data_IF_373387100173
#
_entry.id   IF_373387100173
#
_cell.length_a   1.000
_cell.length_b   1.000
_cell.length_c   1.000
_cell.angle_alpha   90.00
_cell.angle_beta   90.00
_cell.angle_gamma   90.00
#
_symmetry.space_group_name_H-M   'P 1'
#
loop_
_entity.id
_entity.type
_entity.pdbx_description
1 polymer ?
#
# COMPACT_ATOMS: atom_id res chain seq x y z
N UNK A 1 65.74 -1.42 -5.68
CA UNK A 1 67.25 -2.22 -5.64
C UNK A 1 66.74 -3.69 -5.47
N UNK A 2 66.60 -4.55 -6.09
CA UNK A 2 66.14 -6.13 -5.87
C UNK A 2 64.63 -6.16 -5.34
N UNK A 3 64.11 -7.12 -6.53
CA UNK A 3 64.65 -8.46 -7.36
C UNK A 3 63.67 -9.51 -6.09
N UNK A 4 63.11 -10.60 -6.08
CA UNK A 4 62.53 -11.44 -6.84
C UNK A 4 61.55 -12.25 -6.35
N UNK A 5 60.69 -12.32 -7.13
CA UNK A 5 60.31 -13.84 -7.93
C UNK A 5 60.23 -14.60 -7.13
N UNK A 6 58.95 -15.27 -7.25
CA UNK A 6 58.65 -16.60 -7.21
C UNK A 6 57.20 -16.81 -7.44
N UNK A 7 57.15 -17.35 -8.89
CA UNK A 7 56.03 -17.82 -9.58
C UNK A 7 55.88 -19.60 -9.04
N UNK A 8 54.87 -19.93 -9.15
CA UNK A 8 54.24 -20.98 -9.84
C UNK A 8 53.24 -20.95 -10.25
N UNK A 9 52.56 -21.47 -11.44
CA UNK A 9 51.46 -21.70 -12.24
C UNK A 9 50.69 -22.94 -11.56
N UNK A 10 49.29 -22.73 -11.49
CA UNK A 10 48.57 -24.50 -11.03
C UNK A 10 47.51 -24.62 -12.09
N UNK A 11 47.47 -25.21 -13.19
CA UNK A 11 46.88 -25.23 -14.49
C UNK A 11 45.18 -26.87 -13.79
N UNK A 12 44.34 -26.52 -13.98
CA UNK A 12 43.23 -27.33 -14.32
C UNK A 12 43.50 -29.47 -13.75
N UNK A 13 42.18 -29.56 -12.75
CA UNK A 13 41.90 -31.10 -13.22
C UNK A 13 40.36 -31.27 -13.02
N UNK A 14 39.71 -31.72 -13.85
CA UNK A 14 38.20 -32.10 -14.48
C UNK A 14 37.90 -33.00 -13.20
N UNK A 15 36.56 -33.08 -13.31
CA UNK A 15 35.52 -34.42 -12.39
C UNK A 15 34.42 -33.09 -13.09
N UNK A 16 33.15 -33.68 -13.69
CA UNK A 16 32.71 -34.98 -14.35
C UNK A 16 31.87 -35.62 -12.80
N UNK A 17 30.72 -35.54 -12.49
CA UNK A 17 29.49 -36.72 -12.30
C UNK A 17 29.02 -35.50 -11.64
N UNK A 18 27.66 -35.95 -12.30
CA UNK A 18 27.01 -37.21 -12.66
C UNK A 18 25.16 -36.30 -12.91
N UNK A 19 24.54 -37.03 -14.10
CA UNK A 19 23.34 -36.75 -14.55
C UNK A 19 23.00 -38.23 -14.38
N UNK A 20 21.88 -38.63 -14.18
CA UNK A 20 20.64 -39.33 -14.01
C UNK A 20 19.54 -39.16 -12.77
N UNK A 21 18.17 -39.20 -13.09
CA UNK A 21 17.17 -39.79 -14.12
C UNK A 21 15.98 -38.71 -14.30
N UNK A 22 15.57 -38.15 -15.56
CA UNK A 22 14.58 -38.56 -16.48
C UNK A 22 13.47 -39.52 -16.12
N UNK A 23 12.31 -38.67 -16.35
CA UNK A 23 11.29 -39.12 -16.68
C UNK A 23 10.04 -40.25 -16.25
N UNK A 24 8.92 -40.22 -16.22
CA UNK A 24 7.63 -40.78 -16.24
C UNK A 24 6.39 -39.15 -16.78
N UNK A 25 6.26 -38.57 -17.56
CA UNK A 25 5.35 -38.98 -18.74
C UNK A 25 3.65 -39.71 -18.49
N UNK A 26 2.72 -38.27 -19.06
CA UNK A 26 1.72 -39.15 -19.34
C UNK A 26 0.63 -39.54 -18.37
N UNK A 27 -0.36 -38.18 -17.89
CA UNK A 27 -2.44 -38.13 -18.10
C UNK A 27 -2.19 -37.36 -19.20
N UNK A 28 -2.78 -37.42 -20.46
CA UNK A 28 -3.64 -37.22 -21.72
C UNK A 28 -5.09 -37.03 -21.24
N UNK A 29 -5.65 -36.42 -21.42
CA UNK A 29 -6.83 -35.66 -21.93
C UNK A 29 -8.21 -37.05 -21.95
N UNK A 30 -9.14 -37.14 -21.26
CA UNK A 30 -10.02 -37.48 -21.37
C UNK A 30 -11.34 -36.58 -19.96
N UNK A 31 -12.28 -35.83 -20.95
CA UNK A 31 -13.01 -35.35 -19.50
C UNK A 31 -14.07 -33.96 -20.25
N UNK A 32 -14.53 -33.29 -20.84
CA UNK A 32 -15.91 -32.75 -21.17
C UNK A 32 -16.76 -33.66 -20.86
N UNK A 33 -17.80 -32.81 -20.13
CA UNK A 33 -18.99 -33.02 -19.97
C UNK A 33 -19.10 -33.57 -18.42
N UNK A 34 -19.36 -32.40 -17.42
CA UNK A 34 -19.92 -32.94 -15.75
C UNK A 34 -19.76 -31.69 -15.71
N UNK A 35 -21.66 -30.58 -15.45
CA UNK A 35 -21.81 -29.50 -14.87
C UNK A 35 -20.93 -29.34 -13.54
N UNK A 36 -19.98 -28.68 -12.96
CA UNK A 36 -19.54 -27.46 -12.11
C UNK A 36 -19.90 -26.54 -12.49
N UNK A 37 -20.81 -25.70 -12.39
CA UNK A 37 -21.34 -24.06 -12.14
C UNK A 37 -19.95 -23.99 -11.36
N UNK A 38 -18.46 -23.66 -11.66
CA UNK A 38 -17.69 -22.80 -10.69
C UNK A 38 -18.95 -21.30 -11.02
N UNK A 39 -18.85 -21.30 -9.62
CA UNK A 39 -19.71 -20.13 -9.29
C UNK A 39 -18.62 -18.89 -9.96
N UNK A 40 -19.06 -18.37 -10.68
CA UNK A 40 -18.03 -17.24 -10.94
C UNK A 40 -18.63 -16.13 -9.82
N UNK A 41 -17.67 -16.40 -8.87
CA UNK A 41 -17.75 -15.62 -7.61
C UNK A 41 -17.37 -14.14 -8.11
N UNK A 42 -18.25 -13.18 -7.68
CA UNK A 42 -18.09 -12.29 -8.41
C UNK A 42 -16.85 -11.54 -7.53
N UNK A 43 -16.05 -11.62 -8.53
CA UNK A 43 -14.63 -10.75 -8.31
C UNK A 43 -15.00 -9.22 -8.69
N UNK A 44 -15.69 -8.64 -7.16
CA UNK A 44 -15.65 -7.33 -7.06
C UNK A 44 -14.04 -6.49 -7.35
N UNK A 45 -14.18 -6.32 -8.41
CA UNK A 45 -12.82 -5.65 -8.55
C UNK A 45 -12.32 -4.73 -7.80
N UNK A 46 -11.42 -4.23 -7.53
CA UNK A 46 -11.14 -3.43 -6.19
C UNK A 46 -12.14 -1.55 -7.11
N UNK A 47 -12.96 -1.32 -5.77
CA UNK A 47 -13.41 -0.20 -6.55
C UNK A 47 -13.69 1.24 -5.25
N UNK A 48 -13.38 2.09 -5.81
CA UNK A 48 -13.43 3.26 -4.67
C UNK A 48 -14.69 4.19 -4.84
N UNK A 49 -15.50 4.43 -3.89
CA UNK A 49 -16.37 6.00 -3.75
C UNK A 49 -15.70 7.02 -4.27
N UNK A 50 -15.94 7.27 -5.55
CA UNK A 50 -15.44 9.27 -5.93
C UNK A 50 -16.02 9.89 -4.90
N UNK A 51 -15.39 10.95 -5.19
CA UNK A 51 -15.63 12.80 -3.77
C UNK A 51 -16.68 11.94 -2.23
N UNK A 52 -15.84 10.76 -1.69
CA UNK A 52 -16.41 10.08 -0.83
C UNK A 52 -15.26 10.20 0.42
N UNK A 53 -14.96 10.62 1.62
CA UNK A 53 -13.86 10.99 2.90
C UNK A 53 -14.13 9.09 3.37
N UNK A 54 -12.88 8.68 3.48
CA UNK A 54 -11.95 7.87 3.96
C UNK A 54 -11.21 8.07 4.94
N UNK A 55 -12.06 7.95 6.23
CA UNK A 55 -11.70 8.46 7.63
C UNK A 55 -10.37 7.38 8.06
N UNK A 56 -9.36 7.72 8.65
CA UNK A 56 -8.39 6.79 9.30
C UNK A 56 -9.48 6.47 10.51
N UNK A 57 -9.53 4.80 11.17
CA UNK A 57 -10.32 4.51 12.08
C UNK A 57 -10.30 4.93 13.39
N UNK A 58 -9.03 5.31 13.56
CA UNK A 58 -8.44 6.01 15.05
C UNK A 58 -9.16 7.56 15.27
N UNK A 59 -9.34 8.41 14.22
CA UNK A 59 -9.52 10.09 13.90
C UNK A 59 -10.88 9.60 13.75
N UNK A 60 -12.16 8.52 14.02
CA UNK A 60 -13.34 9.14 14.01
C UNK A 60 -14.29 9.64 14.77
N UNK A 61 -13.54 9.63 15.75
CA UNK A 61 -14.31 10.57 16.82
C UNK A 61 -13.58 12.04 16.91
N UNK A 62 -12.36 12.35 16.36
CA UNK A 62 -11.54 14.07 15.94
C UNK A 62 -12.75 14.89 15.31
N UNK A 63 -12.23 15.95 15.64
CA UNK A 63 -12.64 16.94 14.67
C UNK A 63 -12.48 17.05 13.65
N UNK A 64 -12.93 16.90 12.14
CA UNK A 64 -12.69 17.03 10.88
C UNK A 64 -11.34 17.52 10.28
N UNK A 65 -10.97 18.50 10.91
CA UNK A 65 -9.52 18.69 10.80
C UNK A 65 -8.48 18.22 11.20
N UNK A 66 -8.51 17.67 12.04
CA UNK A 66 -7.66 16.23 12.87
C UNK A 66 -7.69 15.12 12.11
N UNK A 67 -8.67 14.86 11.16
CA UNK A 67 -8.59 13.45 10.71
C UNK A 67 -7.68 13.16 9.61
N UNK A 68 -6.85 12.14 9.95
CA UNK A 68 -6.33 11.53 8.37
C UNK A 68 -7.30 10.81 7.20
N UNK A 69 -7.05 10.98 5.99
CA UNK A 69 -8.50 10.69 5.28
C UNK A 69 -8.32 10.43 3.98
N UNK A 70 -8.36 9.56 3.15
CA UNK A 70 -8.71 9.55 1.48
C UNK A 70 -9.50 10.05 1.04
N UNK A 71 -9.47 10.97 -0.22
CA UNK A 71 -10.62 11.19 -1.25
C UNK A 71 -9.92 10.82 -2.15
N UNK A 72 -11.07 10.40 -3.42
CA UNK A 72 -10.79 9.84 -4.42
C UNK A 72 -11.58 11.18 -5.52
N UNK A 73 -10.91 11.40 -6.52
CA UNK A 73 -11.87 12.63 -6.95
C UNK A 73 -12.22 12.28 -8.29
N UNK A 74 -11.03 11.67 -9.53
CA UNK A 74 -11.24 11.11 -10.13
C UNK A 74 -11.09 9.48 -10.38
N UNK A 75 -11.35 8.98 -11.42
CA UNK A 75 -10.80 7.60 -12.04
C UNK A 75 -9.30 6.97 -11.96
N UNK A 76 -8.57 8.34 -11.73
CA UNK A 76 -7.09 8.03 -11.64
C UNK A 76 -6.37 9.08 -10.54
N UNK A 77 -6.91 10.07 -9.90
CA UNK A 77 -6.49 11.15 -9.11
C UNK A 77 -6.90 10.90 -7.65
N UNK A 78 -6.27 11.40 -6.51
CA UNK A 78 -6.82 11.69 -5.04
C UNK A 78 -6.35 12.32 -4.64
N UNK A 79 -6.74 12.58 -3.50
CA UNK A 79 -5.76 13.24 -2.17
C UNK A 79 -6.07 12.00 -0.60
N UNK A 80 -4.71 12.34 -0.13
CA UNK A 80 -4.52 11.92 1.32
C UNK A 80 -4.20 13.20 2.33
N UNK A 81 -5.14 13.57 3.53
CA UNK A 81 -5.09 14.51 4.13
C UNK A 81 -4.29 13.88 5.82
N UNK A 82 -3.21 14.22 6.19
CA UNK A 82 -2.93 13.23 7.15
C UNK A 82 -3.03 14.34 8.56
N UNK A 83 -2.77 13.77 9.53
CA UNK A 83 -2.90 15.05 10.81
C UNK A 83 -2.38 14.19 11.90
N UNK A 84 -1.65 14.27 12.39
CA UNK A 84 -1.16 14.02 13.87
C UNK A 84 -0.38 15.55 14.43
N UNK A 85 -0.76 14.84 16.07
CA UNK A 85 -0.39 15.83 16.93
C UNK A 85 0.35 14.98 17.92
N UNK A 86 1.44 15.66 18.30
CA UNK A 86 2.66 15.21 19.66
C UNK A 86 2.91 16.09 20.18
N UNK A 87 3.24 15.94 21.44
CA UNK A 87 3.35 16.44 22.84
C UNK A 87 4.57 16.28 22.94
N UNK A 88 6.09 16.95 22.61
CA UNK A 88 7.49 16.91 22.85
C UNK A 88 7.59 17.22 24.58
N UNK A 89 7.62 16.13 25.01
CA UNK A 89 7.75 16.96 26.75
C UNK A 89 9.20 17.17 26.44
N UNK A 90 10.13 17.18 26.35
CA UNK A 90 11.60 17.32 26.17
C UNK A 90 11.92 18.42 25.99
N UNK A 91 11.31 19.24 24.91
CA UNK A 91 11.16 20.28 24.43
C UNK A 91 10.17 21.53 25.21
N UNK A 92 9.92 20.82 25.88
CA UNK A 92 7.78 21.55 26.35
C UNK A 92 6.94 21.78 24.80
N UNK A 93 6.93 21.33 23.51
CA UNK A 93 6.70 22.11 22.44
C UNK A 93 5.55 20.64 21.70
N UNK A 94 4.64 21.50 21.26
CA UNK A 94 3.15 20.99 20.37
C UNK A 94 4.28 20.76 18.76
N UNK A 95 4.18 19.28 18.51
CA UNK A 95 4.71 19.07 17.05
C UNK A 95 3.26 18.79 16.41
N UNK A 96 2.84 19.31 15.58
CA UNK A 96 2.24 18.73 14.57
C UNK A 96 2.50 18.75 12.91
N UNK A 97 2.42 17.60 12.65
CA UNK A 97 2.64 17.30 11.24
C UNK A 97 0.89 17.44 10.49
N UNK A 98 0.27 17.94 9.81
CA UNK A 98 -0.95 18.71 8.74
C UNK A 98 0.22 18.74 7.30
N UNK A 99 -0.30 18.01 6.56
CA UNK A 99 -0.04 17.98 5.14
C UNK A 99 -1.71 17.11 4.33
N UNK A 100 -1.43 17.47 2.97
CA UNK A 100 -2.03 16.99 1.94
C UNK A 100 -1.08 16.20 0.89
N UNK A 101 -1.40 15.08 0.54
CA UNK A 101 -0.60 14.38 -0.63
C UNK A 101 -1.83 14.59 -1.70
N UNK A 102 -1.12 15.10 -2.69
CA UNK A 102 -2.20 14.97 -4.46
C UNK A 102 -1.15 13.65 -4.97
N UNK A 103 -2.36 12.65 -5.61
CA UNK A 103 -1.76 11.19 -5.77
C UNK A 103 -2.44 10.72 -7.36
N UNK A 104 -1.64 10.63 -8.10
CA UNK A 104 -2.23 9.46 -8.74
C UNK A 104 -2.41 7.76 -8.41
N UNK A 105 -3.27 7.22 -8.83
CA UNK A 105 -3.44 5.91 -8.61
C UNK A 105 -4.06 4.83 -9.53
N UNK A 106 -3.51 3.81 -9.24
CA UNK A 106 -4.11 2.73 -10.42
C UNK A 106 -4.47 1.79 -9.52
N UNK A 107 -5.42 1.02 -10.39
CA UNK A 107 -6.02 -0.44 -9.54
C UNK A 107 -5.95 -1.54 -10.31
N UNK A 108 -4.93 -2.74 -9.68
CA UNK A 108 -4.45 -4.08 -9.99
C UNK A 108 -4.96 -4.98 -9.09
N UNK A 109 -6.20 -5.67 -9.83
CA UNK A 109 -7.15 -6.61 -9.50
C UNK A 109 -7.80 -6.14 -8.27
N UNK A 110 -7.98 -6.61 -6.76
CA UNK A 110 -8.15 -6.09 -5.94
C UNK A 110 -7.64 -4.94 -4.56
N UNK A 111 -6.04 -4.42 -5.45
CA UNK A 111 -5.23 -3.55 -4.58
C UNK A 111 -4.90 -2.13 -5.49
N UNK A 112 -5.36 -1.05 -4.96
CA UNK A 112 -4.84 0.17 -5.33
C UNK A 112 -3.20 0.48 -4.90
N UNK A 113 -3.18 1.12 -5.46
CA UNK A 113 -1.43 1.97 -5.18
C UNK A 113 -1.88 3.29 -5.62
N UNK A 114 -1.65 4.48 -4.60
CA UNK A 114 -1.43 5.92 -4.56
C UNK A 114 0.33 5.97 -4.77
N UNK A 115 0.53 6.94 -5.96
CA UNK A 115 1.75 7.49 -6.23
C UNK A 115 1.85 9.22 -5.91
N UNK A 116 2.89 9.21 -5.53
CA UNK A 116 2.66 10.65 -5.10
C UNK A 116 2.91 11.76 -6.49
N UNK A 117 2.34 12.64 -6.62
CA UNK A 117 2.30 13.47 -7.44
C UNK A 117 2.88 15.44 -7.13
N UNK A 118 1.87 15.61 -5.69
CA UNK A 118 2.35 16.88 -5.26
C UNK A 118 2.26 16.82 -3.82
N UNK A 119 2.17 17.60 -3.09
CA UNK A 119 2.31 18.03 -1.59
C UNK A 119 2.12 19.51 -1.50
N UNK A 120 0.84 19.78 -0.22
CA UNK A 120 0.42 20.65 0.51
C UNK A 120 0.60 20.77 1.81
N UNK A 121 1.53 21.27 2.63
CA UNK A 121 1.57 21.21 4.00
C UNK A 121 0.63 22.60 4.73
N UNK A 122 -0.18 21.78 5.55
CA UNK A 122 -0.98 22.51 6.24
C UNK A 122 -1.07 23.97 6.99
N UNK A 123 -2.11 24.63 7.09
CA UNK A 123 -0.97 26.19 7.67
C UNK A 123 -0.72 25.92 9.53
N UNK A 124 -0.93 24.71 10.13
CA UNK A 124 -0.54 24.65 11.37
C UNK A 124 0.58 23.44 11.37
N UNK A 125 1.11 23.21 10.13
CA UNK A 125 2.36 22.26 10.04
C UNK A 125 3.26 22.94 10.84
N UNK A 126 4.29 22.41 12.13
CA UNK A 126 4.88 23.06 12.80
C UNK A 126 6.13 22.28 12.63
N UNK A 127 6.10 21.31 12.48
CA UNK A 127 7.81 20.41 12.11
C UNK A 127 8.24 21.82 11.11
N UNK A 128 10.20 21.48 11.40
CA UNK A 128 10.84 21.86 10.64
C UNK A 128 11.03 21.41 9.43
N UNK A 129 10.50 19.81 8.89
CA UNK A 129 11.07 19.24 7.88
C UNK A 129 10.23 18.70 7.29
N UNK A 130 10.18 19.24 5.67
CA UNK A 130 9.19 18.71 5.24
C UNK A 130 9.18 16.99 4.42
N UNK A 131 8.43 16.19 5.53
CA UNK A 131 8.64 14.92 5.72
C UNK A 131 8.19 14.06 5.01
N UNK A 132 7.02 14.53 3.62
CA UNK A 132 6.55 13.92 2.41
C UNK A 132 8.33 14.19 1.64
N UNK A 133 8.32 12.73 1.08
CA UNK A 133 9.20 12.67 0.00
C UNK A 133 8.46 11.93 -0.97
N UNK A 134 9.15 12.61 -2.15
CA UNK A 134 8.45 12.02 -4.01
C UNK A 134 8.70 10.84 -3.90
N UNK A 135 8.90 10.06 -3.30
CA UNK A 135 9.05 8.44 -3.40
C UNK A 135 7.64 7.64 -2.84
N UNK A 136 6.88 8.66 -2.31
CA UNK A 136 5.67 8.50 -1.20
C UNK A 136 4.64 7.11 -1.72
N UNK A 137 4.03 7.11 -1.27
CA UNK A 137 3.50 5.69 -1.70
C UNK A 137 2.73 4.58 -0.87
N UNK A 138 1.29 5.03 -0.75
CA UNK A 138 0.71 3.85 -0.95
C UNK A 138 -0.86 2.90 -1.09
N UNK A 139 -0.63 1.76 -0.60
CA UNK A 139 -1.15 0.35 -1.26
C UNK A 139 -2.26 -0.39 -0.27
N UNK A 140 -3.67 -0.02 -0.71
CA UNK A 140 -4.44 -0.48 -0.33
C UNK A 140 -5.26 -1.22 -1.14
N UNK A 141 -5.63 -2.12 -0.12
CA UNK A 141 -7.05 -2.79 -0.46
C UNK A 141 -8.00 -2.43 -0.11
N UNK A 142 -8.64 -2.27 -1.66
CA UNK A 142 -10.17 -1.33 -2.04
C UNK A 142 -10.99 -1.94 -1.76
N UNK A 143 -12.01 -1.39 -1.52
CA UNK A 143 -13.72 -1.81 -1.54
C UNK A 143 -13.99 -0.34 -1.21
N UNK A 144 -15.50 0.00 -1.77
CA UNK A 144 -15.89 1.15 -1.73
C UNK A 144 -16.49 1.85 -0.28
N UNK A 145 -16.57 0.56 0.36
CA UNK A 145 -17.39 0.93 1.89
C UNK A 145 -15.84 1.31 3.01
N UNK A 146 -14.85 0.68 2.53
CA UNK A 146 -13.09 0.90 3.25
C UNK A 146 -12.03 0.48 2.57
N UNK A 147 -10.84 0.87 2.57
CA UNK A 147 -9.61 0.62 2.82
C UNK A 147 -8.87 0.10 3.93
N UNK A 148 -7.94 -0.79 3.16
CA UNK A 148 -7.12 -0.68 4.06
C UNK A 148 -5.55 -0.95 3.77
N UNK A 149 -4.57 -0.73 4.52
CA UNK A 149 -3.29 -0.68 3.97
C UNK A 149 -2.65 -1.45 4.78
N UNK A 150 -1.53 -2.06 4.08
CA UNK A 150 -0.30 -3.12 4.45
C UNK A 150 0.10 -2.77 6.28
N UNK A 151 -0.14 -2.31 6.62
CA UNK A 151 0.08 -2.07 8.20
C UNK A 151 -1.26 -2.52 9.16
N UNK A 152 -2.40 -2.90 8.41
CA UNK A 152 -3.61 -2.96 8.55
C UNK A 152 -4.59 -1.72 9.53
N UNK A 153 -4.13 -0.76 9.26
CA UNK A 153 -4.93 0.53 9.28
C UNK A 153 -5.98 0.04 8.23
N UNK A 154 -7.30 0.63 8.68
CA UNK A 154 -8.34 0.90 8.27
C UNK A 154 -9.38 2.12 7.56
N UNK A 155 -9.45 2.53 6.76
CA UNK A 155 -9.95 4.24 6.25
C UNK A 155 -11.41 3.27 5.81
N UNK A 156 -12.27 4.39 6.74
CA UNK A 156 -13.76 3.51 6.68
C UNK A 156 -14.57 4.96 5.95
N UNK A 157 -15.26 4.55 4.85
CA UNK A 157 -15.75 5.79 4.14
C UNK A 157 -17.33 6.54 5.23
N UNK A 158 -17.41 7.43 5.51
CA UNK A 158 -18.37 8.14 6.43
C UNK A 158 -19.71 7.81 5.59
N UNK A 159 -20.06 7.69 4.46
CA UNK A 159 -21.50 7.52 4.07
C UNK A 159 -21.78 5.61 4.80
N UNK A 160 -20.43 5.36 4.28
CA UNK A 160 -21.32 3.58 4.93
C UNK A 160 -21.05 3.90 6.55
N UNK A 161 -20.19 4.70 7.09
CA UNK A 161 -19.88 4.23 8.79
C UNK A 161 -21.18 4.99 9.19
N UNK A 162 -22.08 5.71 8.68
CA UNK A 162 -23.47 6.49 9.40
C UNK A 162 -24.58 5.59 9.34
N UNK A 163 -24.76 4.79 8.09
CA UNK A 163 -26.02 4.11 7.72
C UNK A 163 -25.59 2.96 8.14
N UNK A 164 -24.33 2.37 8.18
CA UNK A 164 -24.91 0.68 8.79
C UNK A 164 -23.54 0.16 10.05
N UNK A 165 -22.81 1.24 10.05
CA UNK A 165 -22.11 0.82 11.78
C UNK A 165 -22.06 2.05 12.61
N UNK A 166 -23.47 2.93 12.73
CA UNK A 166 -23.40 3.46 13.31
C UNK A 166 -22.97 4.35 14.67
N UNK A 167 -22.01 3.44 15.02
CA UNK A 167 -21.39 3.53 16.92
C UNK A 167 -19.71 3.17 16.48
N UNK A 168 -19.42 2.79 15.56
CA UNK A 168 -17.70 2.57 15.32
C UNK A 168 -17.17 4.15 15.54
N UNK A 169 -16.39 4.04 15.86
CA UNK A 169 -15.37 5.45 16.43
C UNK A 169 -16.08 6.42 17.21
N UNK A 170 -17.02 6.18 18.23
CA UNK A 170 -18.09 7.27 18.78
C UNK A 170 -18.30 6.79 20.17
#
# INVERSE_FOLDING_TARGET
MREKFFKKEGIMKKGIFCMLFAVLALFSLAGCAGGGNLVSGNTKTAEVALNKKYVFQEDIALEEGEQSYFIFTDSDEGCYHYYSYFYNEYQGAEEITEFTVYFKYYIVDDVLTCFFDSVEYGEKHTEEKDQVKTYWKNTLAANKNYLMNTGGNYYVNVDFLENEIPNFGK
#
